data_IF_653049616235
#
_entry.id   IF_653049616235
#
_cell.length_a   1.000
_cell.length_b   1.000
_cell.length_c   1.000
_cell.angle_alpha   90.00
_cell.angle_beta   90.00
_cell.angle_gamma   90.00
#
_symmetry.space_group_name_H-M   'P 1'
#
loop_
_entity.id
_entity.type
_entity.pdbx_description
1 polymer ?
#
# COMPACT_ATOMS: atom_id res chain seq x y z
N UNK A 1 -4.74 -2.51 21.14
CA UNK A 1 -4.67 -1.44 20.40
C UNK A 1 -6.06 -0.93 20.76
N UNK A 2 -6.37 0.31 21.44
CA UNK A 2 -7.63 0.91 21.48
C UNK A 2 -8.40 0.55 20.66
N UNK A 3 -9.88 0.49 20.52
CA UNK A 3 -10.83 0.20 19.02
C UNK A 3 -10.05 2.02 18.19
N UNK A 4 -10.26 2.96 19.06
CA UNK A 4 -9.97 4.06 18.53
C UNK A 4 -8.82 4.80 17.74
N UNK A 5 -8.06 3.93 18.14
CA UNK A 5 -6.54 3.92 17.20
C UNK A 5 -6.39 3.06 16.72
N UNK A 6 -6.98 1.74 16.38
CA UNK A 6 -7.17 1.12 14.74
C UNK A 6 -7.94 1.55 13.95
N UNK A 7 -9.16 2.08 13.97
CA UNK A 7 -9.87 2.82 13.42
C UNK A 7 -9.37 3.98 12.64
N UNK A 8 -8.29 4.99 13.64
CA UNK A 8 -7.89 5.57 13.06
C UNK A 8 -6.28 5.43 12.15
N UNK A 9 -5.81 4.18 12.57
CA UNK A 9 -4.75 3.82 11.70
C UNK A 9 -5.03 3.33 10.33
N UNK A 10 -6.50 2.33 10.08
CA UNK A 10 -7.17 1.80 8.79
C UNK A 10 -7.41 3.20 8.08
N UNK A 11 -8.21 3.79 8.32
CA UNK A 11 -8.39 5.47 8.04
C UNK A 11 -7.40 5.71 7.22
N UNK A 12 -6.19 5.99 7.97
CA UNK A 12 -5.29 6.74 7.29
C UNK A 12 -4.18 5.66 6.10
N UNK A 13 -4.27 4.39 6.49
CA UNK A 13 -3.84 3.58 5.53
C UNK A 13 -4.84 3.45 4.17
N UNK A 14 -6.40 4.07 4.52
CA UNK A 14 -7.25 3.84 3.22
C UNK A 14 -7.21 5.23 2.74
N UNK A 15 -6.99 5.96 3.58
CA UNK A 15 -6.30 7.47 2.45
C UNK A 15 -4.90 7.38 1.67
N UNK A 16 -3.89 6.73 2.13
CA UNK A 16 -3.02 6.17 1.75
C UNK A 16 -3.33 5.60 0.37
N UNK A 17 -3.54 4.67 0.43
CA UNK A 17 -3.56 4.22 -0.56
C UNK A 17 -4.45 4.60 -1.96
N UNK A 18 -5.72 5.25 -1.48
CA UNK A 18 -6.66 6.26 -2.18
C UNK A 18 -5.73 7.27 -2.68
N UNK A 19 -5.19 8.07 -1.92
CA UNK A 19 -4.43 9.13 -2.81
C UNK A 19 -3.20 8.41 -3.69
N UNK A 20 -2.22 7.44 -3.22
CA UNK A 20 -1.47 6.79 -4.46
C UNK A 20 -2.09 5.97 -5.73
N UNK A 21 -3.86 5.62 -5.60
CA UNK A 21 -4.25 5.31 -6.70
C UNK A 21 -5.03 6.21 -7.57
N UNK A 22 -5.20 7.40 -6.77
CA UNK A 22 -6.05 8.27 -7.71
C UNK A 22 -3.73 8.98 -8.55
N UNK A 23 -3.47 9.16 -7.84
CA UNK A 23 -2.22 9.47 -8.23
C UNK A 23 -1.66 8.44 -9.53
N UNK A 24 -1.89 7.73 -9.36
CA UNK A 24 -1.24 6.08 -10.64
C UNK A 24 -2.12 6.54 -12.09
N UNK A 25 -3.92 6.46 -11.51
CA UNK A 25 -4.52 6.81 -12.57
C UNK A 25 -4.86 7.67 -13.41
N UNK A 26 -3.90 8.87 -12.95
CA UNK A 26 -4.51 10.20 -13.40
C UNK A 26 -3.13 10.75 -13.46
N UNK A 27 -1.69 10.44 -13.00
CA UNK A 27 -0.50 10.77 -14.16
C UNK A 27 -0.10 9.68 -13.54
N UNK A 28 0.41 8.74 -13.69
CA UNK A 28 1.76 8.11 -12.79
C UNK A 28 2.62 8.24 -13.15
N UNK A 29 3.11 8.96 -14.34
CA UNK A 29 4.42 9.49 -14.37
C UNK A 29 5.02 10.53 -13.84
N UNK A 30 3.97 10.92 -12.94
CA UNK A 30 3.97 12.18 -11.75
C UNK A 30 4.93 11.55 -10.96
N UNK A 31 4.45 10.66 -10.47
CA UNK A 31 4.72 9.62 -9.10
C UNK A 31 6.21 9.09 -9.37
N UNK A 32 6.69 8.56 -10.81
CA UNK A 32 7.66 7.92 -11.07
C UNK A 32 8.90 9.61 -10.98
N UNK A 33 8.31 10.19 -11.48
CA UNK A 33 9.07 11.24 -12.08
C UNK A 33 9.73 12.10 -10.36
N UNK A 34 8.81 12.30 -9.48
CA UNK A 34 8.79 12.53 -7.97
C UNK A 34 9.52 11.80 -7.39
N UNK A 35 9.75 10.76 -7.21
CA UNK A 35 10.68 9.65 -7.00
C UNK A 35 11.64 9.05 -7.91
N UNK A 36 12.26 9.36 -9.08
CA UNK A 36 12.75 9.52 -9.80
C UNK A 36 13.23 7.88 -10.00
N UNK A 37 11.80 6.90 -10.29
CA UNK A 37 11.89 5.31 -10.40
C UNK A 37 12.53 5.21 -11.88
N UNK A 38 13.19 4.20 -12.40
CA UNK A 38 13.69 3.74 -13.25
C UNK A 38 14.05 2.38 -13.28
N UNK A 39 13.57 1.75 -14.09
CA UNK A 39 12.81 2.52 -15.90
C UNK A 39 11.09 2.56 -15.14
N UNK A 40 11.04 3.63 -15.83
CA UNK A 40 9.16 3.80 -15.70
C UNK A 40 8.32 3.36 -16.44
N UNK A 41 7.62 2.42 -15.57
CA UNK A 41 6.50 1.36 -16.20
C UNK A 41 5.98 2.20 -17.35
N UNK A 42 6.11 1.01 -18.56
CA UNK A 42 5.36 1.88 -19.59
C UNK A 42 4.27 1.02 -19.56
N UNK A 43 3.93 0.14 -19.54
CA UNK A 43 2.30 -0.35 -20.08
C UNK A 43 0.94 0.12 -19.23
N UNK A 44 0.48 0.76 -19.84
CA UNK A 44 -0.55 1.33 -19.18
C UNK A 44 -1.82 1.07 -18.81
N UNK A 45 -2.16 -0.47 -18.98
CA UNK A 45 -3.06 -1.54 -18.46
C UNK A 45 -2.99 -2.05 -17.28
N UNK A 46 -1.46 -2.14 -17.19
CA UNK A 46 -1.10 -3.09 -15.93
C UNK A 46 -0.58 -1.71 -14.54
N UNK A 47 -0.30 -0.23 -15.06
CA UNK A 47 -0.33 0.47 -13.91
C UNK A 47 -2.19 1.15 -13.75
N UNK A 48 -2.88 0.80 -14.12
CA UNK A 48 -4.61 1.08 -14.06
C UNK A 48 -4.96 -0.08 -13.50
N UNK A 49 -4.63 -1.21 -13.27
CA UNK A 49 -5.14 -2.20 -13.02
C UNK A 49 -4.70 -2.53 -11.88
N UNK A 50 -3.34 -1.96 -11.19
CA UNK A 50 -2.54 -1.57 -10.49
C UNK A 50 -2.86 -0.49 -9.38
N UNK A 51 -3.26 0.31 -9.60
CA UNK A 51 -4.29 1.40 -9.50
C UNK A 51 -5.33 1.44 -8.92
N UNK A 52 -5.85 0.25 -9.66
CA UNK A 52 -7.36 -0.19 -9.15
C UNK A 52 -7.49 -1.37 -7.97
N UNK A 53 -6.39 -1.99 -8.03
CA UNK A 53 -5.75 -2.77 -6.86
C UNK A 53 -5.98 -2.48 -5.57
N UNK A 54 -4.33 -1.22 -5.75
CA UNK A 54 -4.37 -0.20 -4.53
C UNK A 54 -5.43 0.41 -3.96
N UNK A 55 -6.73 0.60 -5.06
CA UNK A 55 -7.86 1.58 -4.36
C UNK A 55 -9.00 0.39 -3.69
N UNK A 56 -8.77 -0.82 -4.06
CA UNK A 56 -9.73 -2.09 -3.63
C UNK A 56 -9.19 -2.14 -2.65
N UNK A 57 -7.64 -2.13 -2.17
CA UNK A 57 -7.05 -2.64 -0.65
C UNK A 57 -7.60 -1.37 0.19
N UNK A 58 -7.08 0.12 -0.20
CA UNK A 58 -7.91 1.35 0.07
C UNK A 58 -9.47 1.37 0.64
N UNK A 59 -10.59 0.74 0.25
CA UNK A 59 -11.78 0.46 0.64
C UNK A 59 -12.01 -0.86 1.80
N UNK A 60 -10.98 -1.96 1.62
CA UNK A 60 -10.53 -2.70 2.80
C UNK A 60 -10.18 -2.31 3.92
N UNK A 61 -9.38 -1.34 3.62
CA UNK A 61 -9.18 -1.07 4.81
C UNK A 61 -10.11 0.57 5.66
N UNK A 62 -10.98 0.91 4.81
CA UNK A 62 -11.91 1.74 5.25
C UNK A 62 -13.05 0.34 5.89
N UNK A 63 -13.16 0.03 5.44
CA UNK A 63 -13.90 -0.96 6.01
C UNK A 63 -13.63 -1.69 7.60
N UNK A 64 -12.27 -2.03 7.38
CA UNK A 64 -11.94 -2.30 9.11
C UNK A 64 -11.66 -0.97 9.75
N UNK A 65 -11.27 0.66 9.17
CA UNK A 65 -11.71 1.15 10.36
C UNK A 65 -13.05 1.77 10.72
N UNK A 66 -13.89 1.22 9.97
CA UNK A 66 -15.59 1.31 10.70
C UNK A 66 -15.82 -0.05 11.38
N UNK A 67 -15.10 -1.11 11.39
CA UNK A 67 -15.00 -1.98 12.57
C UNK A 67 -13.89 -3.04 12.31
N UNK A 68 -13.07 -2.69 13.60
CA UNK A 68 -12.11 -3.74 13.06
C UNK A 68 -12.31 -5.29 13.66
N UNK A 69 -12.91 -5.26 14.80
CA UNK A 69 -13.06 -7.31 15.13
C UNK A 69 -14.24 -7.82 14.34
N UNK A 70 -14.90 -7.40 13.35
CA UNK A 70 -15.60 -7.68 12.39
C UNK A 70 -14.73 -8.03 11.16
N UNK A 71 -13.72 -7.76 10.76
CA UNK A 71 -12.51 -7.48 9.39
C UNK A 71 -11.53 -8.19 10.11
N UNK A 72 -11.31 -8.69 11.16
CA UNK A 72 -9.95 -9.38 11.10
C UNK A 72 -8.91 -10.02 9.77
N UNK A 73 -10.13 -10.86 9.28
CA UNK A 73 -9.30 -11.65 8.33
C UNK A 73 -8.86 -10.24 7.19
N UNK A 74 -9.53 -9.53 6.97
CA UNK A 74 -9.30 -8.27 6.28
C UNK A 74 -7.79 -7.88 6.94
N UNK A 75 -7.51 -7.46 8.09
CA UNK A 75 -6.16 -6.97 8.32
C UNK A 75 -5.38 -7.94 8.42
N UNK A 76 -5.41 -9.07 8.22
CA UNK A 76 -4.40 -10.26 7.80
C UNK A 76 -4.36 -10.33 6.48
N UNK A 77 -5.17 -10.32 5.52
CA UNK A 77 -4.67 -9.88 4.11
C UNK A 77 -4.23 -8.57 3.82
N UNK A 78 -4.28 -7.42 4.35
CA UNK A 78 -3.79 -6.47 4.58
C UNK A 78 -2.04 -6.81 4.74
N UNK A 79 -1.54 -6.89 6.06
CA UNK A 79 -0.63 -7.47 6.60
C UNK A 79 0.06 -8.46 4.88
N UNK A 80 -0.03 -9.21 4.57
CA UNK A 80 0.21 -10.18 3.34
C UNK A 80 0.12 -9.22 2.22
N UNK A 81 -0.44 -8.39 2.10
CA UNK A 81 -0.58 -7.38 0.69
C UNK A 81 0.73 -6.62 1.04
N UNK A 82 0.90 -5.93 1.92
CA UNK A 82 1.61 -5.03 2.51
C UNK A 82 3.19 -5.48 2.11
N UNK A 83 3.39 -6.60 3.42
CA UNK A 83 4.46 -7.31 3.19
C UNK A 83 4.95 -7.46 1.82
N UNK A 84 3.74 -8.12 0.92
CA UNK A 84 4.30 -9.20 -0.20
C UNK A 84 4.58 -7.59 -1.00
N UNK A 85 4.06 -6.43 -1.35
CA UNK A 85 4.55 -5.49 -2.02
C UNK A 85 5.72 -4.41 -1.77
N UNK A 86 6.17 -5.08 -0.28
CA UNK A 86 7.56 -4.39 -0.06
C UNK A 86 8.39 -5.24 -0.58
N UNK A 87 8.39 -6.81 -0.06
CA UNK A 87 9.42 -7.75 -0.54
C UNK A 87 9.42 -8.17 -1.85
N UNK A 88 8.37 -7.73 -2.66
CA UNK A 88 8.52 -7.57 -4.48
C UNK A 88 9.46 -6.28 -4.77
N UNK A 89 9.25 -5.51 -4.07
CA UNK A 89 9.95 -4.06 -4.51
C UNK A 89 11.37 -3.91 -4.00
N UNK A 90 11.29 -4.38 -3.01
CA UNK A 90 13.30 -4.98 -2.26
C UNK A 90 13.52 -6.21 -3.22
N UNK A 91 13.09 -7.36 -3.32
CA UNK A 91 13.40 -7.97 -4.65
C UNK A 91 13.60 -7.03 -5.99
N UNK A 92 13.16 -6.36 -6.47
CA UNK A 92 13.28 -5.85 -7.88
C UNK A 92 14.36 -5.02 -8.07
N UNK A 93 14.67 -4.08 -6.31
CA UNK A 93 15.45 -3.51 -6.55
C UNK A 93 17.09 -4.21 -6.01
N UNK A 94 17.42 -5.04 -5.67
CA UNK A 94 18.03 -6.19 -5.38
C UNK A 94 18.65 -6.59 -6.76
N UNK A 95 17.72 -6.93 -7.22
CA UNK A 95 18.23 -7.39 -9.08
C UNK A 95 18.22 -6.60 -9.82
N UNK A 96 18.32 -5.20 -9.55
CA UNK A 96 18.77 -4.29 -10.46
C UNK A 96 17.37 -3.88 -11.67
N UNK A 97 16.19 -4.32 -11.25
CA UNK A 97 15.35 -4.38 -12.18
C UNK A 97 14.73 -2.90 -12.19
N UNK A 98 14.98 -2.23 -10.91
CA UNK A 98 14.24 -1.09 -10.60
C UNK A 98 15.18 -0.46 -9.83
N UNK A 99 15.39 1.20 -9.96
CA UNK A 99 15.79 1.82 -8.73
C UNK A 99 15.71 1.69 -7.53
N UNK A 100 16.57 2.13 -6.75
CA UNK A 100 16.17 2.06 -5.26
C UNK A 100 15.06 2.98 -4.78
N UNK A 101 15.05 4.02 -5.38
CA UNK A 101 14.33 5.01 -4.93
C UNK A 101 12.46 4.71 -4.63
N UNK A 102 12.15 3.31 -5.78
CA UNK A 102 11.00 2.60 -5.30
C UNK A 102 10.45 2.50 -3.87
N UNK A 103 11.81 1.77 -3.10
CA UNK A 103 11.82 1.17 -1.44
C UNK A 103 11.07 2.70 -1.08
N UNK A 104 11.08 3.80 -1.52
CA UNK A 104 10.26 5.12 -0.49
C UNK A 104 9.06 5.05 -0.46
N UNK A 105 8.52 4.58 -1.39
CA UNK A 105 7.43 4.53 -1.27
C UNK A 105 6.99 2.92 -0.57
N UNK A 106 7.37 1.94 -1.09
CA UNK A 106 7.20 0.98 -0.49
C UNK A 106 7.35 0.49 0.91
N UNK A 107 8.30 1.68 1.63
CA UNK A 107 8.72 1.47 3.20
C UNK A 107 7.15 1.61 4.13
N UNK A 108 6.49 2.47 3.48
CA UNK A 108 5.10 3.13 3.87
C UNK A 108 4.52 2.11 3.84
N UNK A 109 4.50 0.77 3.23
CA UNK A 109 3.67 -0.52 2.98
C UNK A 109 3.77 -1.30 4.32
N UNK A 110 5.27 -0.93 4.69
CA UNK A 110 6.29 -2.20 5.74
C UNK A 110 5.68 -1.34 6.94
N UNK A 111 5.89 -0.36 7.49
CA UNK A 111 5.19 0.01 8.73
C UNK A 111 4.07 0.37 8.43
N UNK A 112 3.16 0.25 7.88
CA UNK A 112 1.66 0.03 7.97
C UNK A 112 1.34 -1.95 8.07
N UNK A 113 2.19 -2.28 7.77
CA UNK A 113 2.31 -3.90 7.60
C UNK A 113 2.36 -4.84 9.07
N UNK A 114 3.29 -3.49 9.59
CA UNK A 114 3.73 -4.26 11.06
C UNK A 114 2.85 -3.15 11.97
N UNK A 115 2.29 -1.85 11.62
CA UNK A 115 0.92 -1.52 12.37
C UNK A 115 0.01 -2.87 12.52
N UNK A 116 -0.61 -2.80 11.26
CA UNK A 116 -1.79 -4.09 11.38
C UNK A 116 -1.44 -4.75 12.14
N UNK A 117 0.06 -5.56 12.06
CA UNK A 117 0.64 -7.05 13.06
C UNK A 117 0.40 -6.55 14.31
N UNK A 118 1.10 -5.76 14.50
CA UNK A 118 0.51 -5.05 15.86
C UNK A 118 -0.71 -5.19 16.77
N UNK A 119 -1.66 -4.54 15.88
CA UNK A 119 -2.66 -4.14 15.75
C UNK A 119 -4.19 -5.49 16.08
N UNK A 120 -3.18 -6.60 15.77
CA UNK A 120 -4.32 -8.01 16.14
C UNK A 120 -3.51 -8.37 17.14
N UNK A 121 -2.71 -8.15 17.53
CA UNK A 121 -2.38 -8.97 19.11
C UNK A 121 -2.22 -7.97 20.23
N UNK A 122 -2.53 -6.51 20.32
CA UNK A 122 -3.06 -5.94 21.10
C UNK A 122 -5.02 -5.43 21.04
#
# INVERSE_FOLDING_TARGET
>A
MKEAEQRILFLTAALFNWAVAAALAVDAGFLFRLFSVSPEPAEPLFVLLFAWLVFAFGVAYYWISRDPGANTPLIRLGILGKAGVFAVALACVVLGIVSWQFLILAAVDAVYAFLFWRSLRD
#
